data_IF_442105174069
#
_entry.id   IF_442105174069
#
_cell.length_a   1.000
_cell.length_b   1.000
_cell.length_c   1.000
_cell.angle_alpha   90.00
_cell.angle_beta   90.00
_cell.angle_gamma   90.00
#
_symmetry.space_group_name_H-M   'P 1'
#
loop_
_entity.id
_entity.type
_entity.pdbx_description
1 polymer ?
#
# COMPACT_ATOMS: atom_id res chain seq x y z
N UNK A 1 37.02 18.31 15.00
CA UNK A 1 37.08 17.28 13.42
C UNK A 1 37.42 18.59 12.95
N UNK A 2 37.96 18.22 11.27
CA UNK A 2 38.42 19.68 10.37
C UNK A 2 37.53 19.58 8.95
N UNK A 3 37.24 20.93 8.51
CA UNK A 3 35.99 21.07 8.15
C UNK A 3 35.04 19.56 6.84
N UNK A 4 36.74 19.69 5.90
CA UNK A 4 36.43 18.56 5.24
C UNK A 4 35.63 17.31 5.52
N UNK A 5 35.71 16.60 7.01
CA UNK A 5 35.40 15.31 7.63
C UNK A 5 34.63 15.37 7.78
N UNK A 6 33.91 16.69 8.73
CA UNK A 6 33.00 17.15 8.84
C UNK A 6 31.17 17.44 7.56
N UNK A 7 32.20 17.69 6.58
CA UNK A 7 31.26 18.00 5.45
C UNK A 7 31.35 16.64 4.82
N UNK A 8 32.29 15.73 4.49
CA UNK A 8 32.10 14.00 4.33
C UNK A 8 31.07 13.27 5.20
N UNK A 9 31.11 13.47 6.98
CA UNK A 9 30.30 12.57 7.27
C UNK A 9 28.17 13.02 6.98
N UNK A 10 28.40 14.35 6.85
CA UNK A 10 27.14 15.06 6.62
C UNK A 10 26.66 14.75 5.21
N UNK A 11 27.33 14.66 3.89
CA UNK A 11 27.11 14.07 2.51
C UNK A 11 27.06 13.15 2.85
N UNK A 12 27.32 11.82 3.89
CA UNK A 12 27.14 10.17 3.68
C UNK A 12 25.98 10.25 4.39
N UNK A 13 25.72 10.76 5.71
CA UNK A 13 24.73 10.75 6.05
C UNK A 13 23.24 10.73 5.35
N UNK A 14 23.43 11.81 4.69
CA UNK A 14 22.48 12.56 3.51
C UNK A 14 22.03 11.42 2.36
N UNK A 15 23.21 10.97 2.10
CA UNK A 15 23.28 9.61 1.02
C UNK A 15 22.87 8.46 1.92
N UNK A 16 22.84 7.96 2.52
CA UNK A 16 22.55 6.81 3.25
C UNK A 16 21.43 6.78 3.45
N UNK A 17 20.30 8.05 4.27
CA UNK A 17 18.90 8.13 4.69
C UNK A 17 18.32 8.23 3.25
N UNK A 18 18.52 8.65 2.20
CA UNK A 18 17.89 9.17 0.66
C UNK A 18 18.23 7.79 0.48
N UNK A 19 19.03 6.59 0.37
CA UNK A 19 19.13 5.33 -0.17
C UNK A 19 18.23 4.48 0.86
N UNK A 20 17.99 4.74 1.87
CA UNK A 20 17.32 3.74 3.09
C UNK A 20 16.37 3.89 2.75
N UNK A 21 15.76 4.98 2.99
CA UNK A 21 14.11 6.06 2.67
C UNK A 21 13.57 5.18 1.22
N UNK A 22 14.61 5.61 0.02
CA UNK A 22 13.66 5.35 -0.88
C UNK A 22 13.79 3.31 -1.63
N UNK A 23 14.53 2.84 -1.14
CA UNK A 23 14.74 1.56 -0.76
C UNK A 23 13.70 0.77 -0.04
N UNK A 24 13.42 1.24 0.89
CA UNK A 24 12.14 0.86 2.15
C UNK A 24 10.64 1.65 1.98
N UNK A 25 10.82 2.96 1.15
CA UNK A 25 9.41 3.36 1.84
C UNK A 25 8.84 3.27 0.04
N UNK A 26 10.12 3.92 -0.82
CA UNK A 26 9.83 3.92 -2.13
C UNK A 26 8.74 3.04 -3.24
N UNK A 27 8.73 2.21 -3.13
CA UNK A 27 7.74 0.84 -3.14
C UNK A 27 5.87 1.04 -2.78
N UNK A 28 5.85 1.57 -2.13
CA UNK A 28 4.53 1.91 -1.45
C UNK A 28 4.47 2.90 -1.78
N UNK A 29 4.95 4.55 -1.62
CA UNK A 29 4.87 5.81 -3.04
C UNK A 29 3.87 5.19 -4.14
N UNK A 30 5.05 4.47 -5.01
CA UNK A 30 4.39 3.85 -5.95
C UNK A 30 3.10 3.01 -6.39
N UNK A 31 3.22 2.09 -5.22
CA UNK A 31 1.58 1.10 -5.59
C UNK A 31 0.76 2.06 -5.00
N UNK A 32 1.11 3.32 -3.99
CA UNK A 32 -0.49 3.80 -3.36
C UNK A 32 -0.84 4.71 -3.93
N UNK A 33 0.16 5.64 -5.28
CA UNK A 33 -0.08 6.53 -6.40
C UNK A 33 -0.93 5.32 -7.31
N UNK A 34 -0.29 4.17 -7.89
CA UNK A 34 -0.90 3.23 -8.82
C UNK A 34 -2.69 2.89 -8.68
N UNK A 35 -2.41 2.43 -7.25
CA UNK A 35 -3.58 2.06 -6.65
C UNK A 35 -4.74 2.90 -6.66
N UNK A 36 -4.35 4.31 -6.03
CA UNK A 36 -4.70 5.36 -5.58
C UNK A 36 -5.74 5.87 -7.21
N UNK A 37 -5.29 5.87 -8.10
CA UNK A 37 -5.67 5.97 -9.42
C UNK A 37 -6.51 5.22 -10.18
N UNK A 38 -6.32 3.91 -10.03
CA UNK A 38 -7.46 2.93 -10.49
C UNK A 38 -8.80 2.77 -9.46
N UNK A 39 -8.68 2.89 -8.23
CA UNK A 39 -9.48 3.03 -7.46
C UNK A 39 -10.32 4.58 -7.78
N UNK A 40 -10.05 5.86 -8.40
CA UNK A 40 -10.74 6.62 -8.74
C UNK A 40 -11.52 6.66 -9.72
N UNK A 41 -10.64 5.47 -10.89
CA UNK A 41 -10.87 5.91 -12.50
C UNK A 41 -12.65 4.50 -12.16
N UNK A 42 -12.19 3.33 -10.80
CA UNK A 42 -13.30 2.72 -10.96
C UNK A 42 -14.18 3.01 -10.48
N UNK A 43 -14.30 4.08 -9.58
CA UNK A 43 -15.57 4.74 -8.31
C UNK A 43 -16.01 5.62 -9.67
N UNK A 44 -14.98 6.29 -10.17
CA UNK A 44 -15.80 7.49 -10.99
C UNK A 44 -16.74 6.61 -12.51
N UNK A 45 -16.21 5.73 -12.93
CA UNK A 45 -17.31 4.65 -13.71
C UNK A 45 -18.23 4.51 -13.28
N UNK A 46 -18.42 3.63 -11.86
CA UNK A 46 -20.04 3.53 -11.17
C UNK A 46 -20.82 4.63 -10.74
N UNK A 47 -20.34 6.32 -10.56
CA UNK A 47 -21.04 6.58 -9.85
C UNK A 47 -21.54 7.85 -11.17
N UNK A 48 -21.41 7.54 -12.36
CA UNK A 48 -21.29 8.14 -13.79
C UNK A 48 -22.70 7.52 -14.16
N UNK A 49 -22.78 5.88 -14.35
CA UNK A 49 -23.71 4.97 -14.35
C UNK A 49 -24.45 4.50 -13.90
N UNK A 50 -23.96 3.45 -12.56
CA UNK A 50 -25.12 2.65 -11.39
C UNK A 50 -25.09 3.40 -10.19
N UNK A 51 -24.33 4.48 -10.29
CA UNK A 51 -24.51 5.14 -8.80
C UNK A 51 -23.89 5.01 -7.87
N UNK A 52 -24.05 5.00 -6.41
CA UNK A 52 -23.40 4.69 -5.50
C UNK A 52 -23.23 3.02 -5.08
N UNK A 53 -24.16 2.53 -5.34
CA UNK A 53 -24.49 0.73 -5.81
C UNK A 53 -23.86 -0.05 -6.04
N UNK A 54 -22.40 0.61 -6.87
CA UNK A 54 -21.17 0.51 -7.95
C UNK A 54 -20.11 -0.27 -6.41
N UNK A 55 -19.83 1.13 -6.01
CA UNK A 55 -18.86 1.46 -4.83
C UNK A 55 -19.10 0.55 -3.52
N UNK A 56 -20.60 0.08 -3.40
CA UNK A 56 -20.50 -0.59 -2.22
C UNK A 56 -20.58 -1.66 -2.08
N UNK A 57 -20.38 -2.42 -3.85
CA UNK A 57 -20.07 -3.82 -3.74
C UNK A 57 -18.62 -5.06 -3.10
N UNK A 58 -17.89 -3.49 -3.30
CA UNK A 58 -16.41 -3.95 -2.90
C UNK A 58 -16.30 -3.30 -1.24
N UNK A 59 -17.12 -2.06 -1.14
CA UNK A 59 -17.33 -0.54 0.20
C UNK A 59 -16.88 -1.80 1.42
N UNK A 60 -18.41 -2.63 1.70
CA UNK A 60 -18.55 -3.23 2.46
C UNK A 60 -17.03 -4.01 3.66
N UNK A 61 -16.23 -4.51 2.52
CA UNK A 61 -15.24 -5.30 3.11
C UNK A 61 -14.26 -4.41 3.23
N UNK A 62 -13.40 -3.67 2.51
CA UNK A 62 -12.67 -2.93 2.10
C UNK A 62 -11.97 -1.93 2.71
N UNK A 63 -13.61 -1.47 2.98
CA UNK A 63 -13.43 -0.06 4.06
C UNK A 63 -13.24 -0.18 5.63
N UNK A 64 -13.93 -1.65 6.23
CA UNK A 64 -13.54 -1.75 7.75
C UNK A 64 -12.17 -2.37 7.64
N UNK A 65 -11.61 -3.07 6.53
CA UNK A 65 -10.13 -3.10 6.46
C UNK A 65 -9.32 -1.67 6.20
N UNK A 66 -9.52 -1.09 5.82
CA UNK A 66 -8.89 0.42 5.93
C UNK A 66 -8.55 1.25 7.12
N UNK A 67 -9.98 1.07 7.66
CA UNK A 67 -10.44 1.65 9.01
C UNK A 67 -9.76 1.08 10.13
N UNK A 68 -10.14 0.13 10.08
CA UNK A 68 -9.35 -0.91 11.06
C UNK A 68 -7.58 -0.07 11.64
N UNK A 69 -7.28 -0.38 9.83
CA UNK A 69 -5.39 -0.09 9.88
C UNK A 69 -5.34 1.00 10.76
N UNK A 70 -6.29 2.03 10.34
CA UNK A 70 -6.00 3.30 11.13
C UNK A 70 -5.97 3.39 12.76
N UNK A 71 -7.03 2.59 13.18
CA UNK A 71 -7.21 2.01 14.72
C UNK A 71 -5.97 1.63 15.13
N UNK A 72 -5.43 0.49 14.45
CA UNK A 72 -4.21 -0.24 14.73
C UNK A 72 -3.39 0.97 15.31
N UNK A 73 -2.97 1.18 13.90
CA UNK A 73 -1.65 2.12 14.16
C UNK A 73 -1.74 3.55 15.29
N UNK A 74 -3.23 3.95 15.49
CA UNK A 74 -3.29 4.97 16.49
C UNK A 74 -3.20 4.32 17.98
N UNK A 75 -3.52 2.82 18.07
CA UNK A 75 -2.77 2.59 19.00
C UNK A 75 -1.67 2.41 19.23
N UNK A 76 -0.95 1.57 18.47
CA UNK A 76 0.62 1.58 18.27
C UNK A 76 1.09 2.41 18.83
N UNK A 77 1.08 3.70 18.08
CA UNK A 77 1.81 5.30 18.28
C UNK A 77 1.10 6.10 19.71
N UNK A 78 -0.23 5.65 20.37
CA UNK A 78 -0.78 6.23 21.39
C UNK A 78 -1.62 7.16 21.14
N UNK A 79 -1.89 6.95 20.01
CA UNK A 79 -2.73 8.53 19.58
C UNK A 79 -4.46 7.92 19.87
N UNK A 80 -4.64 9.33 20.70
CA UNK A 80 -6.33 8.72 21.28
C UNK A 80 -7.37 9.14 20.37
N UNK A 81 -7.77 7.53 20.37
CA UNK A 81 -8.95 7.80 19.13
C UNK A 81 -10.45 8.43 19.96
N UNK A 82 -10.98 8.84 19.22
CA UNK A 82 -12.61 9.86 19.30
C UNK A 82 -13.54 8.66 19.09
N UNK A 83 -13.73 8.71 17.68
CA UNK A 83 -14.71 8.23 17.01
C UNK A 83 -14.14 6.93 15.82
N UNK A 84 -14.56 5.88 16.07
CA UNK A 84 -14.52 4.46 14.70
C UNK A 84 -15.78 4.65 13.93
N UNK A 85 -16.15 4.37 12.89
CA UNK A 85 -17.30 4.16 12.20
C UNK A 85 -16.30 2.79 11.09
N UNK A 86 -16.26 1.75 11.00
CA UNK A 86 -15.54 1.12 9.64
C UNK A 86 -16.49 1.00 9.07
N UNK A 87 -17.65 1.11 8.78
CA UNK A 87 -18.55 1.12 7.54
C UNK A 87 -19.73 2.11 7.63
N UNK A 88 -19.70 2.92 7.25
CA UNK A 88 -21.08 3.82 7.68
C UNK A 88 -20.89 5.12 6.17
N UNK A 89 -21.43 3.90 4.80
CA UNK A 89 -21.47 4.97 3.83
C UNK A 89 -22.91 5.99 3.71
N UNK A 90 -22.17 7.59 3.61
CA UNK A 90 -22.95 8.12 3.50
C UNK A 90 -22.82 9.23 2.37
N UNK A 91 -23.72 9.25 1.27
CA UNK A 91 -23.63 9.47 -0.28
C UNK A 91 -23.84 10.88 -0.51
N UNK A 92 -24.08 11.95 0.16
CA UNK A 92 -24.07 13.14 0.60
C UNK A 92 -22.55 13.69 0.99
N UNK A 93 -21.52 13.09 1.63
CA UNK A 93 -20.51 13.38 1.61
C UNK A 93 -19.30 12.63 1.18
N UNK A 94 -19.31 11.28 0.61
CA UNK A 94 -18.80 10.51 -0.37
C UNK A 94 -17.73 10.00 0.77
N UNK A 95 -17.65 9.68 2.13
CA UNK A 95 -17.66 9.26 3.08
C UNK A 95 -17.91 7.47 3.31
N UNK A 96 -16.92 6.58 3.36
CA UNK A 96 -17.79 5.31 3.48
C UNK A 96 -17.33 4.64 4.92
N UNK A 97 -16.51 5.55 6.01
CA UNK A 97 -15.76 5.10 6.91
C UNK A 97 -14.95 6.31 7.34
N UNK A 98 -14.60 5.95 8.76
CA UNK A 98 -13.55 6.56 8.92
C UNK A 98 -13.23 6.43 10.60
N UNK A 99 -12.06 6.78 11.15
CA UNK A 99 -11.34 7.08 12.67
C UNK A 99 -10.68 8.32 12.72
N UNK A 100 -11.48 8.92 13.86
CA UNK A 100 -11.00 10.13 14.51
C UNK A 100 -10.16 9.97 15.32
N UNK A 101 -9.20 10.92 15.04
CA UNK A 101 -8.03 10.60 16.37
C UNK A 101 -7.59 11.66 16.90
N UNK A 102 -7.08 12.09 17.74
CA UNK A 102 -6.07 12.99 18.28
C UNK A 102 -4.58 12.88 19.03
N UNK A 103 -3.32 13.60 18.96
CA UNK A 103 -2.01 13.38 19.08
C UNK A 103 -1.40 14.53 19.68
N UNK A 104 -0.60 14.62 20.31
CA UNK A 104 0.47 15.33 20.97
C UNK A 104 1.19 16.18 19.97
N UNK A 105 1.47 17.23 18.76
CA UNK A 105 2.30 17.61 18.41
C UNK A 105 4.15 17.59 18.40
N UNK A 106 3.92 17.59 19.30
CA UNK A 106 5.19 18.10 20.19
C UNK A 106 5.91 16.62 20.63
N UNK A 107 5.26 15.97 20.49
CA UNK A 107 5.91 13.99 20.46
C UNK A 107 6.34 13.44 19.59
N UNK A 108 7.41 13.04 19.60
CA UNK A 108 8.08 12.09 18.36
C UNK A 108 7.31 11.08 17.38
N UNK A 109 6.80 10.85 18.97
CA UNK A 109 6.51 9.21 18.61
C UNK A 109 4.96 9.79 18.01
N UNK A 110 4.20 9.91 18.58
CA UNK A 110 3.44 10.39 17.31
C UNK A 110 3.33 11.52 16.03
N UNK A 111 4.38 11.85 15.99
CA UNK A 111 4.71 12.53 14.48
C UNK A 111 5.21 11.42 13.40
N UNK A 112 5.66 10.38 14.34
CA UNK A 112 6.48 8.98 13.58
C UNK A 112 4.75 8.32 13.31
N UNK A 113 4.55 8.16 14.10
CA UNK A 113 2.79 7.69 14.35
C UNK A 113 1.86 8.33 12.81
N UNK A 114 1.83 9.29 12.76
CA UNK A 114 1.18 9.99 11.45
C UNK A 114 1.79 9.76 10.25
N UNK A 115 2.89 9.15 10.83
CA UNK A 115 3.13 8.38 8.88
C UNK A 115 2.47 6.93 8.78
N UNK A 116 3.03 6.25 9.84
CA UNK A 116 2.17 4.67 9.91
C UNK A 116 0.71 4.59 9.78
N UNK A 117 0.03 5.77 10.57
CA UNK A 117 -1.55 6.27 10.58
C UNK A 117 -2.18 6.50 9.01
N UNK A 118 -1.54 7.09 8.15
CA UNK A 118 -1.85 7.89 7.04
C UNK A 118 -1.20 6.42 6.24
N UNK A 119 -0.40 5.63 6.23
CA UNK A 119 0.54 4.35 5.34
C UNK A 119 -0.44 3.11 5.56
N UNK A 120 -1.77 3.06 6.99
CA UNK A 120 -1.97 2.08 7.45
C UNK A 120 -2.91 1.20 6.33
N UNK A 121 -3.66 2.14 5.73
CA UNK A 121 -4.19 1.23 4.65
C UNK A 121 -3.50 0.12 4.25
N UNK A 122 -2.39 0.73 3.47
CA UNK A 122 -1.52 -0.64 2.52
C UNK A 122 -0.62 -1.42 3.36
N UNK A 123 -0.44 -1.04 4.90
CA UNK A 123 0.41 -2.25 5.17
C UNK A 123 -0.77 -2.82 5.97
N UNK A 124 -1.98 -2.66 6.41
CA UNK A 124 -3.21 -3.73 6.54
C UNK A 124 -4.04 -4.10 5.81
N UNK A 125 -3.98 -3.49 4.98
CA UNK A 125 -4.86 -4.39 3.29
C UNK A 125 -3.52 -5.45 2.58
N UNK A 126 -2.67 -4.72 3.09
CA UNK A 126 -1.52 -6.21 2.36
C UNK A 126 -1.73 -7.14 3.23
N UNK A 127 -1.41 -6.97 4.71
CA UNK A 127 -1.50 -8.40 5.58
C UNK A 127 -2.82 -9.16 5.78
N UNK A 128 -3.86 -8.41 5.70
CA UNK A 128 -5.21 -8.98 4.76
C UNK A 128 -5.47 -9.66 3.84
N UNK A 129 -4.89 -9.31 2.62
CA UNK A 129 -4.36 -9.64 1.63
C UNK A 129 -3.67 -10.84 1.56
N UNK A 130 -2.49 -10.90 2.04
CA UNK A 130 -1.51 -12.15 2.58
C UNK A 130 -2.41 -13.63 3.80
N UNK A 131 -3.33 -12.76 4.39
CA UNK A 131 -3.58 -13.79 5.20
C UNK A 131 -5.04 -14.45 4.16
N UNK A 132 -6.10 -13.90 3.43
CA UNK A 132 -6.58 -13.84 2.24
C UNK A 132 -5.95 -15.20 1.51
N UNK A 133 -4.60 -15.26 0.94
CA UNK A 133 -3.58 -16.27 0.25
C UNK A 133 -3.91 -17.60 1.11
N UNK A 134 -3.12 -17.34 2.45
CA UNK A 134 -2.76 -18.15 3.05
C UNK A 134 -3.72 -19.12 3.50
N UNK A 135 -5.38 -18.70 3.56
CA UNK A 135 -6.14 -19.80 3.90
C UNK A 135 -7.10 -19.61 2.78
N UNK A 136 -6.98 -19.49 1.51
CA UNK A 136 -8.02 -19.48 0.29
C UNK A 136 -7.22 -19.85 -0.41
N UNK A 137 -6.39 -20.23 -0.69
CA UNK A 137 -5.27 -20.28 -2.29
C UNK A 137 -4.77 -21.65 -2.05
N UNK A 138 -5.21 -22.87 -2.35
CA UNK A 138 -5.01 -24.37 -2.84
C UNK A 138 -3.84 -24.54 -2.91
N UNK A 139 -2.57 -23.72 -3.23
CA UNK A 139 -1.21 -23.82 -3.39
C UNK A 139 -0.63 -22.78 -2.51
N UNK A 140 -1.41 -22.08 -1.38
CA UNK A 140 -0.51 -20.81 -0.68
C UNK A 140 0.66 -21.49 -0.07
N UNK A 141 1.19 -22.38 0.06
CA UNK A 141 2.28 -22.70 0.62
C UNK A 141 3.52 -22.71 0.03
N UNK A 142 3.32 -23.36 -1.34
CA UNK A 142 4.14 -23.39 -2.38
C UNK A 142 4.41 -21.20 -2.91
N UNK A 143 3.45 -21.02 -2.81
CA UNK A 143 3.53 -19.52 -3.36
C UNK A 143 4.08 -18.74 -2.47
N UNK A 144 4.35 -18.53 -1.09
CA UNK A 144 4.48 -18.36 -0.36
C UNK A 144 6.37 -18.34 -0.12
N UNK A 145 6.39 -19.96 0.06
CA UNK A 145 7.85 -20.28 -0.26
C UNK A 145 8.23 -20.03 -1.35
N UNK A 146 7.95 -19.61 -2.48
CA UNK A 146 8.62 -19.29 -3.58
C UNK A 146 9.20 -17.71 -3.85
N UNK A 147 8.15 -17.25 -3.29
CA UNK A 147 8.54 -15.61 -2.94
C UNK A 147 9.08 -15.16 -1.93
N UNK A 148 9.64 -16.22 -0.73
CA UNK A 148 10.69 -15.76 0.24
C UNK A 148 11.74 -16.35 -0.23
N UNK A 149 11.71 -17.55 -1.11
CA UNK A 149 13.08 -17.57 -2.08
C UNK A 149 13.97 -16.54 -2.55
N UNK A 150 12.72 -16.26 -3.99
CA UNK A 150 13.33 -14.54 -4.34
C UNK A 150 13.48 -13.92 -3.55
N UNK A 151 12.98 -13.10 -2.76
CA UNK A 151 12.74 -12.19 -1.34
C UNK A 151 14.49 -12.32 -0.72
N UNK A 152 14.98 -13.28 -1.03
CA UNK A 152 16.50 -13.47 -0.01
C UNK A 152 17.34 -12.93 -0.94
N UNK A 153 16.97 -13.04 -1.95
CA UNK A 153 18.43 -12.19 -3.37
C UNK A 153 18.66 -11.14 -2.85
N UNK A 154 17.36 -10.47 -2.28
CA UNK A 154 17.01 -9.05 -1.77
C UNK A 154 18.51 -8.23 -1.22
N UNK A 155 18.72 -9.34 0.00
CA UNK A 155 19.72 -8.70 1.05
C UNK A 155 21.42 -8.93 0.54
N UNK A 156 21.33 -9.49 -1.16
CA UNK A 156 23.09 -9.79 -1.53
C UNK A 156 22.94 -8.37 -2.05
N UNK A 157 22.57 -7.78 -2.41
CA UNK A 157 22.69 -6.32 -3.24
C UNK A 157 22.35 -4.72 -2.22
N UNK A 158 23.10 -4.12 -2.55
CA UNK A 158 23.20 -2.73 -1.76
C UNK A 158 22.40 -1.87 -3.28
N UNK A 159 21.89 -2.27 -4.15
CA UNK A 159 21.60 -1.44 -5.33
C UNK A 159 20.05 -1.21 -5.18
N UNK A 160 19.48 0.17 -5.09
CA UNK A 160 18.03 0.24 -4.70
C UNK A 160 17.37 0.00 -6.59
N UNK A 161 18.29 0.34 -7.42
CA UNK A 161 17.81 -0.43 -9.30
C UNK A 161 17.74 -1.53 -9.05
N UNK A 162 18.77 -2.72 -8.50
CA UNK A 162 18.57 -3.76 -8.92
C UNK A 162 17.52 -4.51 -7.95
N UNK A 163 16.93 -4.07 -6.64
CA UNK A 163 16.46 -4.24 -5.81
C UNK A 163 14.68 -4.40 -6.09
N UNK A 164 14.81 -2.72 -6.76
CA UNK A 164 13.55 -2.84 -7.84
C UNK A 164 12.84 -3.45 -8.26
N UNK A 165 14.24 -3.92 -9.61
CA UNK A 165 13.88 -4.70 -10.37
C UNK A 165 13.46 -6.35 -10.13
N UNK A 166 14.47 -6.92 -8.60
CA UNK A 166 14.03 -7.91 -8.24
C UNK A 166 12.77 -8.10 -7.65
N UNK A 167 12.45 -7.04 -6.68
CA UNK A 167 11.09 -7.18 -6.56
C UNK A 167 9.71 -7.09 -7.15
N UNK A 168 10.03 -6.38 -8.19
CA UNK A 168 8.90 -6.03 -9.05
C UNK A 168 8.71 -8.02 -9.89
N UNK A 169 9.74 -8.58 -10.28
CA UNK A 169 9.80 -9.71 -11.03
C UNK A 169 9.51 -10.75 -9.87
N UNK A 170 9.56 -10.44 -8.60
CA UNK A 170 9.57 -11.11 -7.39
C UNK A 170 7.32 -11.33 -7.70
N UNK A 171 6.97 -10.02 -7.69
CA UNK A 171 5.65 -10.16 -7.82
C UNK A 171 5.16 -10.48 -9.18
N UNK A 172 5.45 -10.38 -10.36
CA UNK A 172 5.14 -11.00 -11.78
C UNK A 172 5.14 -12.48 -11.88
N UNK A 173 6.18 -12.90 -11.00
CA UNK A 173 6.43 -14.52 -11.04
C UNK A 173 5.26 -14.68 -9.85
N UNK A 174 5.18 -14.51 -8.55
CA UNK A 174 4.04 -14.56 -7.96
C UNK A 174 2.61 -15.34 -8.34
N UNK A 175 2.37 -13.92 -9.13
CA UNK A 175 1.35 -14.24 -9.92
C UNK A 175 0.57 -15.25 -10.83
N UNK A 176 1.80 -15.69 -11.75
CA UNK A 176 1.80 -16.89 -12.09
C UNK A 176 1.84 -18.20 -11.56
N UNK A 177 2.54 -18.42 -10.11
CA UNK A 177 2.50 -19.26 -9.47
C UNK A 177 0.22 -19.19 -8.60
N UNK A 178 -0.10 -17.82 -8.90
CA UNK A 178 -1.72 -17.35 -8.54
C UNK A 178 -2.77 -18.37 -9.16
N UNK A 179 -1.91 -17.96 -10.25
CA UNK A 179 -3.70 -18.05 -11.81
C UNK A 179 -3.07 -19.67 -12.62
N UNK A 180 -3.05 -20.68 -11.17
CA UNK A 180 -3.04 -22.18 -12.29
C UNK A 180 -3.98 -22.66 -12.39
N UNK A 181 -4.33 -23.65 -13.66
CA UNK A 181 -5.20 -24.19 -13.96
C UNK A 181 -6.21 -25.06 -12.65
N UNK A 182 -5.40 -25.11 -11.77
CA UNK A 182 -5.69 -26.25 -10.64
C UNK A 182 -6.69 -25.26 -9.26
N UNK A 183 -5.68 -23.83 -9.23
CA UNK A 183 -6.56 -23.25 -8.41
C UNK A 183 -8.09 -22.54 -9.27
N UNK A 184 -8.01 -22.83 -10.68
CA UNK A 184 -9.39 -22.17 -11.35
C UNK A 184 -10.45 -22.85 -10.77
N UNK A 185 -10.35 -24.48 -10.78
CA UNK A 185 -11.36 -25.22 -10.38
C UNK A 185 -12.15 -25.40 -9.16
N UNK A 186 -10.92 -24.26 -7.79
CA UNK A 186 -11.65 -24.23 -6.74
C UNK A 186 -11.88 -23.39 -6.43
N UNK A 187 -13.72 -23.79 -5.26
CA UNK A 187 -14.18 -22.59 -5.03
C UNK A 187 -13.64 -21.48 -4.27
N UNK A 188 -12.89 -21.76 -3.48
CA UNK A 188 -11.98 -21.25 -2.24
C UNK A 188 -10.99 -20.29 -3.11
N UNK A 189 -10.66 -20.40 -4.24
CA UNK A 189 -9.50 -19.12 -5.33
C UNK A 189 -10.68 -18.68 -5.92
N UNK A 190 -12.32 -18.38 -5.64
CA UNK A 190 -12.99 -17.47 -5.81
C UNK A 190 -13.59 -16.73 -5.10
N UNK A 191 -13.54 -17.27 -4.08
CA UNK A 191 -13.66 -16.37 -2.67
C UNK A 191 -12.32 -15.14 -2.14
N UNK A 192 -11.71 -16.21 -2.38
CA UNK A 192 -10.07 -15.35 -2.51
C UNK A 192 -10.09 -14.08 -3.28
N UNK A 193 -10.34 -14.73 -4.32
CA UNK A 193 -10.54 -13.23 -5.73
C UNK A 193 -11.21 -12.19 -5.70
N UNK A 194 -12.53 -12.64 -4.66
CA UNK A 194 -13.72 -11.77 -4.08
C UNK A 194 -13.22 -10.66 -3.15
N UNK A 195 -12.79 -11.26 -2.34
CA UNK A 195 -11.87 -10.47 -1.22
C UNK A 195 -11.13 -9.82 -1.12
N UNK A 196 -9.89 -10.21 -2.28
CA UNK A 196 -8.82 -9.47 -2.81
C UNK A 196 -9.43 -8.77 -3.75
N UNK A 197 -10.37 -8.49 -4.62
CA UNK A 197 -10.93 -7.37 -4.73
C UNK A 197 -11.20 -6.10 -4.29
N UNK A 198 -12.42 -6.37 -2.99
CA UNK A 198 -12.64 -5.94 -2.06
C UNK A 198 -11.53 -4.54 -1.17
N UNK A 199 -10.79 -6.10 -1.07
CA UNK A 199 -9.24 -5.15 -0.29
C UNK A 199 -8.84 -4.49 -0.90
N UNK A 200 -8.36 -4.77 -2.49
CA UNK A 200 -7.81 -3.81 -3.49
C UNK A 200 -8.25 -2.67 -3.95
N UNK A 201 -9.63 -2.74 -3.95
CA UNK A 201 -10.46 -1.34 -4.20
C UNK A 201 -10.37 -0.23 -3.40
N UNK A 202 -9.81 -0.78 -1.83
CA UNK A 202 -10.38 0.27 -1.05
C UNK A 202 -8.91 0.21 0.06
N UNK A 203 -7.99 0.24 -0.71
CA UNK A 203 -6.39 -0.09 0.44
C UNK A 203 -5.71 1.29 0.35
N UNK A 204 -5.95 1.61 -1.37
CA UNK A 204 -5.26 3.02 -1.56
C UNK A 204 -5.37 3.91 -0.24
N UNK A 205 -4.44 5.16 -0.08
CA UNK A 205 -4.41 5.99 0.60
C UNK A 205 -5.37 7.49 0.12
N UNK A 206 -6.31 8.03 1.24
CA UNK A 206 -7.06 9.15 0.53
C UNK A 206 -6.13 10.12 0.79
N UNK A 207 -6.44 11.02 -0.25
CA UNK A 207 -5.45 12.73 0.11
C UNK A 207 -5.92 12.89 1.31
N UNK A 208 -6.37 12.60 2.40
CA UNK A 208 -6.30 13.52 3.66
C UNK A 208 -5.37 12.04 4.79
N UNK A 209 -4.97 10.89 4.08
CA UNK A 209 -4.25 10.14 4.59
C UNK A 209 -2.75 10.55 4.30
N UNK A 210 -2.72 10.83 2.65
CA UNK A 210 -1.64 11.38 2.65
C UNK A 210 -1.24 12.55 2.49
N UNK A 211 -1.60 13.22 3.55
CA UNK A 211 -1.30 14.42 4.04
C UNK A 211 -0.68 13.73 5.49
N UNK A 212 -1.10 13.49 6.12
CA UNK A 212 -0.54 12.45 7.62
C UNK A 212 0.87 11.75 7.53
N UNK A 213 1.02 10.89 5.92
CA UNK A 213 1.77 10.85 5.68
C UNK A 213 3.49 11.88 5.29
N UNK A 214 2.79 13.03 4.95
CA UNK A 214 3.57 13.86 4.30
C UNK A 214 5.05 14.40 6.21
N UNK A 215 3.25 14.57 6.95
CA UNK A 215 3.75 15.03 7.82
C UNK A 215 4.65 14.23 8.86
N UNK A 216 4.21 12.86 8.53
CA UNK A 216 5.19 11.75 9.75
C UNK A 216 6.75 11.59 8.94
N UNK A 217 6.39 11.56 7.44
CA UNK A 217 7.99 11.09 7.19
C UNK A 217 8.74 12.47 7.04
N UNK A 218 8.51 13.74 7.73
CA UNK A 218 9.66 14.66 8.10
C UNK A 218 10.59 14.14 9.54
N UNK A 219 9.56 14.00 10.31
CA UNK A 219 9.49 12.94 11.54
C UNK A 219 10.30 12.07 11.36
N UNK A 220 10.23 11.06 10.40
CA UNK A 220 11.33 9.72 10.22
C UNK A 220 12.68 10.02 9.56
N UNK A 221 13.06 11.07 8.72
CA UNK A 221 13.69 11.94 7.66
C UNK A 221 14.78 12.08 8.39
N UNK A 222 13.99 13.03 10.06
CA UNK A 222 14.89 13.37 11.32
C UNK A 222 15.45 12.81 11.84
N UNK A 223 14.93 11.74 12.54
CA UNK A 223 15.47 10.69 13.02
C UNK A 223 16.59 9.90 12.02
N UNK A 224 15.84 9.42 10.81
CA UNK A 224 17.26 8.67 10.27
C UNK A 224 18.70 9.27 9.84
N UNK A 225 18.00 10.58 9.39
CA UNK A 225 19.64 11.65 9.60
C UNK A 225 20.52 11.51 10.73
N UNK A 226 20.08 11.79 11.80
CA UNK A 226 20.22 11.96 13.19
C UNK A 226 21.08 10.40 13.05
N UNK A 227 20.45 9.11 13.59
CA UNK A 227 20.91 7.80 13.62
C UNK A 227 22.28 7.50 12.82
N UNK A 228 22.01 8.10 11.16
CA UNK A 228 22.85 7.88 10.07
C UNK A 228 24.22 8.48 10.63
N UNK A 229 24.04 9.71 11.10
CA UNK A 229 25.45 10.24 11.56
C UNK A 229 25.89 10.02 12.32
N UNK A 230 25.29 9.55 13.51
CA UNK A 230 25.81 8.70 14.78
C UNK A 230 26.60 7.34 14.27
N UNK A 231 26.06 6.93 13.55
CA UNK A 231 26.05 5.46 12.97
C UNK A 231 28.23 5.88 12.39
N UNK A 232 27.68 6.78 11.41
CA UNK A 232 29.28 7.30 10.96
C UNK A 232 30.60 7.62 11.56
N UNK A 233 29.54 8.75 12.52
CA UNK A 233 30.68 9.08 13.73
C UNK A 233 31.36 7.93 14.17
N UNK A 234 30.68 6.71 14.56
CA UNK A 234 31.30 5.49 14.66
C UNK A 234 32.01 4.82 13.86
N UNK A 235 32.50 5.41 12.67
CA UNK A 235 32.88 4.19 11.50
C UNK A 235 32.30 2.95 11.06
N UNK A 236 31.06 3.13 11.51
CA UNK A 236 30.17 2.35 10.71
C UNK A 236 28.98 2.69 9.73
N UNK A 237 28.33 2.02 9.01
CA UNK A 237 27.49 1.79 7.85
C UNK A 237 26.20 0.96 8.45
N UNK A 238 25.24 1.43 8.43
CA UNK A 238 23.96 0.89 8.69
C UNK A 238 22.96 0.59 7.60
N UNK A 239 23.29 1.12 6.09
CA UNK A 239 22.47 1.11 5.57
C UNK A 239 22.25 -0.23 4.85
N UNK A 240 22.96 -1.36 5.05
CA UNK A 240 22.57 -2.86 4.78
C UNK A 240 22.15 -3.47 5.89
N UNK A 241 21.74 -2.96 6.96
CA UNK A 241 21.06 -3.97 8.12
C UNK A 241 19.38 -3.26 7.12
N UNK A 242 19.02 -1.88 7.42
CA UNK A 242 18.30 -1.24 7.09
C UNK A 242 17.67 -1.43 5.79
N UNK A 243 18.41 -2.12 4.34
CA UNK A 243 18.06 -2.40 3.14
C UNK A 243 17.80 -4.05 3.52
N UNK A 244 18.22 -4.69 4.73
CA UNK A 244 17.57 -5.72 4.86
C UNK A 244 16.36 -5.89 5.00
N UNK A 245 15.56 -5.25 5.80
CA UNK A 245 13.75 -5.18 5.89
C UNK A 245 13.55 -5.64 4.36
N UNK A 246 14.14 -5.43 3.50
CA UNK A 246 13.42 -5.83 2.09
C UNK A 246 13.41 -7.13 1.83
N UNK A 247 13.91 -8.17 2.75
CA UNK A 247 13.41 -9.34 2.84
C UNK A 247 12.28 -9.86 3.15
N UNK A 248 11.43 -8.94 3.76
CA UNK A 248 10.25 -9.03 4.16
C UNK A 248 8.99 -8.28 3.41
N UNK A 249 9.68 -7.13 2.59
CA UNK A 249 9.20 -6.61 1.42
C UNK A 249 8.36 -7.49 0.47
N UNK A 250 9.41 -8.66 0.03
CA UNK A 250 9.35 -9.30 -1.42
C UNK A 250 7.40 -9.83 -1.29
N UNK A 251 7.43 -10.13 -0.11
CA UNK A 251 6.00 -10.64 0.31
C UNK A 251 4.77 -9.02 -0.17
N UNK A 252 5.40 -8.22 0.71
CA UNK A 252 4.55 -7.20 0.29
C UNK A 252 4.07 -6.43 -1.22
N UNK A 253 5.20 -6.73 -2.03
CA UNK A 253 5.26 -6.21 -3.30
C UNK A 253 4.29 -7.32 -3.79
N UNK A 254 5.00 -8.60 -3.91
CA UNK A 254 3.55 -9.44 -4.52
C UNK A 254 2.65 -9.33 -4.27
N UNK A 255 1.64 -9.03 -2.85
CA UNK A 255 0.27 -8.38 -3.42
C UNK A 255 0.15 -7.02 -3.62
N UNK A 256 0.87 -6.43 -3.50
CA UNK A 256 0.52 -4.76 -4.29
C UNK A 256 0.62 -5.06 -5.82
N UNK A 257 1.56 -5.89 -6.53
CA UNK A 257 1.30 -6.11 -8.09
C UNK A 257 -0.03 -6.87 -8.29
N UNK A 258 -0.20 -7.91 -6.87
CA UNK A 258 -1.06 -8.67 -7.19
C UNK A 258 -2.69 -7.61 -7.07
N UNK A 259 -2.61 -6.65 -6.14
CA UNK A 259 -3.47 -5.66 -5.70
C UNK A 259 -3.58 -4.86 -7.00
N UNK A 260 -2.87 -4.39 -7.77
CA UNK A 260 -2.42 -3.37 -9.47
C UNK A 260 -3.09 -4.08 -10.57
N UNK A 261 -2.88 -5.44 -10.34
CA UNK A 261 -3.62 -6.65 -11.85
C UNK A 261 -5.53 -6.27 -11.10
N UNK A 262 -6.04 -6.75 -10.32
CA UNK A 262 -6.82 -6.98 -10.00
C UNK A 262 -7.67 -5.87 -10.14
N UNK A 263 -7.05 -4.32 -9.59
CA UNK A 263 -7.79 -3.22 -9.49
C UNK A 263 -7.79 -3.04 -11.17
N UNK A 264 -7.02 -3.53 -11.85
CA UNK A 264 -6.56 -2.90 -13.57
C UNK A 264 -8.23 -3.67 -14.24
N UNK A 265 -7.58 -4.77 -13.88
CA UNK A 265 -8.82 -5.74 -14.19
C UNK A 265 -10.37 -5.77 -14.12
N UNK A 266 -10.67 -5.34 -12.84
CA UNK A 266 -11.34 -4.40 -12.43
C UNK A 266 -12.13 -3.15 -12.77
N UNK A 267 -11.36 -2.21 -13.03
CA UNK A 267 -11.13 -1.60 -13.77
C UNK A 267 -11.82 -1.35 -15.17
N UNK A 268 -10.83 -2.13 -15.77
CA UNK A 268 -11.66 -2.75 -17.07
C UNK A 268 -12.36 -3.48 -17.86
N UNK A 269 -12.83 -4.32 -17.05
CA UNK A 269 -14.01 -4.80 -16.85
C UNK A 269 -15.77 -3.84 -16.81
N UNK A 270 -15.54 -3.45 -15.75
CA UNK A 270 -16.45 -2.39 -15.39
C UNK A 270 -16.73 -1.42 -16.64
N UNK A 271 -15.34 -0.73 -17.27
CA UNK A 271 -15.82 0.61 -17.57
C UNK A 271 -15.94 -0.28 -18.99
N UNK A 272 -15.82 -1.25 -19.63
CA UNK A 272 -16.46 -2.07 -20.81
C UNK A 272 -18.00 -1.68 -20.27
N UNK A 273 -18.33 -2.68 -19.43
CA UNK A 273 -19.68 -2.91 -19.15
C UNK A 273 -20.67 -1.92 -18.69
N UNK A 274 -20.20 -0.72 -18.42
CA UNK A 274 -20.76 0.85 -18.02
C UNK A 274 -20.48 1.25 -19.41
N UNK A 275 -19.34 1.39 -20.15
CA UNK A 275 -19.46 1.72 -21.33
C UNK A 275 -21.02 1.43 -22.45
N UNK A 276 -20.80 0.31 -22.54
CA UNK A 276 -21.93 -0.48 -23.21
C UNK A 276 -23.48 -0.12 -22.38
N UNK A 277 -23.37 0.12 -21.88
CA UNK A 277 -24.71 0.79 -20.59
C UNK A 277 -24.74 1.72 -20.84
N UNK A 278 -23.89 2.71 -20.74
CA UNK A 278 -23.92 4.17 -20.73
C UNK A 278 -24.35 4.87 -22.40
N UNK A 279 -24.02 4.02 -23.32
CA UNK A 279 -24.06 4.34 -24.69
C UNK A 279 -25.56 3.83 -24.72
N UNK A 280 -26.40 2.78 -24.53
CA UNK A 280 -27.66 2.35 -24.49
C UNK A 280 -28.37 3.30 -23.82
N UNK A 281 -28.50 3.71 -23.03
CA UNK A 281 -29.39 3.93 -22.07
C UNK A 281 -29.29 5.68 -22.26
N UNK A 282 -28.09 6.20 -22.12
CA UNK A 282 -27.66 7.95 -22.38
C UNK A 282 -27.45 8.24 -23.64
N UNK A 283 -26.80 7.35 -24.76
CA UNK A 283 -25.98 8.05 -25.96
C UNK A 283 -25.05 8.65 -25.76
N UNK A 284 -24.16 8.67 -24.11
CA UNK A 284 -22.82 9.50 -24.03
C UNK A 284 -21.84 8.23 -24.19
N UNK A 285 -20.57 8.71 -24.57
CA UNK A 285 -19.40 8.06 -23.95
C UNK A 285 -19.20 8.51 -22.15
N UNK A 286 -18.75 7.30 -21.74
CA UNK A 286 -18.21 7.13 -20.20
C UNK A 286 -16.95 7.48 -20.09
N UNK A 287 -16.74 8.99 -19.56
CA UNK A 287 -15.27 9.76 -19.90
C UNK A 287 -14.95 9.00 -17.97
N UNK A 288 -14.05 8.40 -17.47
CA UNK A 288 -14.06 7.96 -16.45
C UNK A 288 -12.49 9.04 -15.60
N UNK A 289 -12.14 9.78 -16.42
CA UNK A 289 -10.96 10.81 -16.52
C UNK A 289 -11.38 12.13 -15.70
N UNK A 290 -13.02 12.62 -16.43
CA UNK A 290 -13.46 13.93 -15.80
C UNK A 290 -13.91 13.77 -14.53
N UNK A 291 -13.82 14.79 -13.68
CA UNK A 291 -14.20 15.02 -11.90
C UNK A 291 -16.30 14.97 -11.69
N UNK A 292 -16.53 14.11 -10.87
CA UNK A 292 -17.99 13.63 -10.42
C UNK A 292 -17.92 14.95 -10.01
#
# INVERSE_FOLDING_TARGET
MPPEQLWGLLQGSVTATVSQLAGVLGVFFIFGTVLYWLERLTTVSFLKTIGWKGVLLTAWLGTPIHELGHAFFCLVFGHKIRAIKLYQPDEATGMLGYVAHEYHPNNIVHQIGNFFIGAAPLIIGCAAMYAALYFLVPNSEQVIAATLRKSQLLTMTRDVTVQGQLLLNTGIDTLKLLFTQSNLYRVEFWIFLYIALCIASHIAPSPADMRRVWGGLAAIVGVMLLINFIAQLSGSDITRQVLSINYYLGIAVAMFVFSTVISLANFLFFYLLLSIYAWICYRSWLNPFTVY
#
